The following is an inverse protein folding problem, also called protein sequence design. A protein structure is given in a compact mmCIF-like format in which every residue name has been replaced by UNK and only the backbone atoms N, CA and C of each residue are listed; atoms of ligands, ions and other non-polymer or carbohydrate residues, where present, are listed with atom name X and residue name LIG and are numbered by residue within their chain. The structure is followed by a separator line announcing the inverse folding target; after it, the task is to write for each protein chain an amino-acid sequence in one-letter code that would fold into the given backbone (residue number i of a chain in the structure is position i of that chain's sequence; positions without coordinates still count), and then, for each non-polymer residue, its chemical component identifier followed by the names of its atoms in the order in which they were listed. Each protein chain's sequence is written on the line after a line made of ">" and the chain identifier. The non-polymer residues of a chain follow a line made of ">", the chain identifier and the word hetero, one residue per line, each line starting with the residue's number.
data_IF_873984170312
#
_entry.id   IF_873984170312
#
_cell.length_a   1.000
_cell.length_b   1.000
_cell.length_c   1.000
_cell.angle_alpha   90.00
_cell.angle_beta   90.00
_cell.angle_gamma   90.00
#
_symmetry.space_group_name_H-M   'P 1'
#
loop_
_entity.id
_entity.type
_entity.pdbx_description
1 polymer ?
#
# COMPACT_ATOMS: atom_id res chain seq x y z
N UNK A 1 5.70 5.19 2.12
CA UNK A 1 5.71 5.67 3.26
C UNK A 1 5.96 4.84 4.66
N UNK A 2 4.90 4.31 4.90
CA UNK A 2 4.71 3.53 6.04
C UNK A 2 5.51 1.96 5.90
N UNK A 3 5.68 1.20 4.71
CA UNK A 3 6.73 0.59 4.79
C UNK A 3 8.30 0.90 5.22
N UNK A 4 8.49 1.82 4.81
CA UNK A 4 9.79 2.74 5.25
C UNK A 4 10.08 2.60 6.55
N UNK A 5 9.14 3.27 7.50
CA UNK A 5 8.99 3.76 9.00
C UNK A 5 8.85 2.25 9.63
N UNK A 6 8.43 1.25 9.05
CA UNK A 6 7.80 -0.15 9.59
C UNK A 6 9.86 -0.75 9.41
N UNK A 7 10.53 -0.56 8.51
CA UNK A 7 11.88 -0.77 8.67
C UNK A 7 13.05 -0.25 9.71
N UNK A 8 12.24 1.10 10.12
CA UNK A 8 13.04 1.59 11.12
C UNK A 8 12.83 1.78 12.85
N UNK A 9 11.92 0.61 12.94
CA UNK A 9 11.49 0.54 14.41
C UNK A 9 11.49 -1.61 13.90
N UNK A 10 11.59 -2.38 12.79
CA UNK A 10 10.94 -3.41 12.94
C UNK A 10 11.24 -4.66 14.00
N UNK A 11 10.08 -5.13 13.93
CA UNK A 11 9.68 -6.78 14.62
C UNK A 11 10.80 -7.42 15.80
N UNK A 12 10.91 -6.89 17.04
CA UNK A 12 12.19 -7.25 18.00
C UNK A 12 13.47 -7.22 17.83
N UNK A 13 13.74 -7.46 15.95
CA UNK A 13 15.21 -6.71 15.45
C UNK A 13 15.81 -5.62 15.56
N UNK A 14 14.67 -4.83 15.80
CA UNK A 14 14.94 -3.48 15.41
C UNK A 14 15.34 -2.96 13.50
N UNK A 15 14.83 -2.11 13.19
CA UNK A 15 15.02 -1.58 11.82
C UNK A 15 16.83 -1.16 11.96
N UNK A 16 16.94 -0.36 10.79
CA UNK A 16 18.49 0.02 10.72
C UNK A 16 18.54 1.26 11.76
N UNK A 17 17.43 2.26 12.32
CA UNK A 17 18.00 3.40 12.87
C UNK A 17 18.06 2.51 14.63
N UNK A 18 17.05 1.79 14.73
CA UNK A 18 17.37 0.85 16.44
C UNK A 18 18.40 0.15 16.85
N UNK A 19 18.52 -0.71 15.48
CA UNK A 19 20.47 -1.33 15.21
C UNK A 19 21.45 -0.40 15.67
N UNK A 20 21.32 1.02 15.34
CA UNK A 20 22.53 2.03 15.21
C UNK A 20 22.58 1.73 16.62
N UNK A 21 21.46 2.83 17.17
CA UNK A 21 21.20 3.04 18.51
C UNK A 21 21.85 2.26 19.65
N UNK A 22 21.70 0.87 19.25
CA UNK A 22 21.85 -0.20 20.12
C UNK A 22 23.62 -0.43 20.19
N UNK A 23 23.95 0.19 19.05
CA UNK A 23 25.40 -0.18 18.69
C UNK A 23 25.60 -1.49 17.92
N UNK A 24 24.83 -2.17 17.77
CA UNK A 24 24.79 -3.08 16.74
C UNK A 24 24.84 -2.60 15.34
N UNK A 25 25.53 -4.05 15.00
CA UNK A 25 26.32 -3.43 12.92
C UNK A 25 24.77 -3.41 12.00
N UNK A 26 24.51 -2.77 11.40
CA UNK A 26 23.52 -2.46 9.98
C UNK A 26 24.63 -3.49 8.92
N UNK A 27 23.50 -4.21 8.43
CA UNK A 27 23.85 -4.45 7.38
C UNK A 27 23.38 -3.98 5.83
N UNK A 28 24.26 -3.96 5.11
CA UNK A 28 23.79 -3.27 3.72
C UNK A 28 22.63 -3.60 3.04
N UNK A 29 21.59 -4.75 3.41
CA UNK A 29 20.58 -5.55 2.90
C UNK A 29 19.50 -4.52 3.45
N UNK A 30 19.95 -3.79 4.88
CA UNK A 30 18.59 -3.18 5.29
C UNK A 30 18.07 -2.17 4.45
N UNK A 31 19.14 -1.31 4.01
CA UNK A 31 19.09 0.31 2.74
C UNK A 31 17.91 -0.10 1.75
N UNK A 32 17.97 -1.00 0.97
CA UNK A 32 17.21 -1.47 -0.21
C UNK A 32 15.48 -1.84 0.42
N UNK A 33 15.65 -2.42 1.58
CA UNK A 33 14.29 -3.24 2.13
C UNK A 33 13.69 -1.72 2.56
N UNK A 34 14.12 -0.39 3.02
CA UNK A 34 13.69 0.99 3.31
C UNK A 34 12.94 1.18 1.86
N UNK A 35 12.70 1.07 0.67
CA UNK A 35 12.62 1.37 -0.44
C UNK A 35 11.11 1.24 -0.57
N UNK A 36 10.52 2.38 -0.87
CA UNK A 36 9.03 2.06 -2.19
C UNK A 36 8.90 1.43 -2.94
N UNK A 37 9.48 0.76 -3.74
CA UNK A 37 9.79 0.16 -4.88
C UNK A 37 10.17 -1.80 -4.30
N UNK A 38 10.26 -1.53 -3.30
CA UNK A 38 11.40 -2.95 -2.99
C UNK A 38 10.26 -4.00 -2.43
N UNK A 39 8.44 -3.87 -2.46
CA UNK A 39 7.94 -4.71 -3.06
C UNK A 39 7.69 -5.14 -4.43
N UNK A 40 7.83 -3.96 -5.44
CA UNK A 40 7.44 -4.51 -6.62
C UNK A 40 8.83 -5.57 -6.98
N UNK A 41 10.26 -5.36 -6.30
CA UNK A 41 11.05 -5.71 -7.00
C UNK A 41 11.35 -7.35 -6.21
N UNK A 42 10.70 -7.34 -4.71
CA UNK A 42 10.65 -8.40 -4.32
C UNK A 42 9.46 -9.94 -5.12
N UNK A 43 8.93 -8.95 -5.41
CA UNK A 43 7.49 -10.07 -6.47
C UNK A 43 8.40 -10.28 -7.67
N UNK A 44 8.89 -9.40 -8.31
CA UNK A 44 9.71 -10.04 -9.41
C UNK A 44 10.50 -10.71 -9.69
N UNK A 45 11.53 -10.80 -8.15
CA UNK A 45 12.76 -11.43 -8.21
C UNK A 45 12.28 -12.71 -7.61
N UNK A 46 11.54 -13.28 -6.58
CA UNK A 46 11.47 -13.76 -5.89
C UNK A 46 9.81 -14.81 -6.36
N UNK A 47 9.13 -14.02 -6.91
CA UNK A 47 7.78 -14.83 -7.62
C UNK A 47 7.63 -15.16 -8.97
N UNK A 48 8.53 -14.04 -9.79
CA UNK A 48 8.31 -13.84 -11.58
C UNK A 48 9.46 -14.52 -12.15
N UNK A 49 10.81 -14.29 -11.26
CA UNK A 49 11.62 -14.86 -11.30
C UNK A 49 13.18 -13.59 -12.56
N UNK A 50 12.46 -12.60 -11.86
CA UNK A 50 13.25 -11.43 -12.50
C UNK A 50 12.57 -11.25 -14.07
N UNK A 51 11.36 -11.24 -14.54
CA UNK A 51 11.15 -11.02 -15.95
C UNK A 51 10.60 -9.09 -16.07
N UNK A 52 10.57 -8.90 -16.79
CA UNK A 52 10.85 -7.87 -17.53
C UNK A 52 10.98 -6.64 -17.13
N UNK A 53 9.48 -5.32 -16.95
CA UNK A 53 10.39 -4.13 -15.85
C UNK A 53 10.14 -4.07 -14.78
N UNK A 54 10.39 -3.83 -13.49
CA UNK A 54 9.65 -3.05 -12.52
C UNK A 54 9.87 -1.72 -11.99
N UNK A 55 9.20 -1.61 -11.02
CA UNK A 55 9.46 0.18 -10.34
C UNK A 55 7.68 0.30 -9.74
N UNK A 56 7.97 1.92 -9.69
CA UNK A 56 6.35 2.14 -8.19
C UNK A 56 6.51 4.10 -8.57
N UNK A 57 5.01 4.43 -8.98
CA UNK A 57 5.09 5.69 -8.59
C UNK A 57 4.90 5.58 -6.97
N UNK A 58 4.85 6.91 -6.61
CA UNK A 58 4.64 7.36 -4.84
C UNK A 58 3.87 8.64 -5.31
N UNK A 59 2.24 8.29 -4.75
CA UNK A 59 1.21 8.97 -4.63
C UNK A 59 0.92 9.02 -3.08
N UNK A 60 1.38 8.70 -2.07
CA UNK A 60 1.31 7.95 -0.82
C UNK A 60 -0.46 7.33 -0.80
N UNK A 61 -1.52 7.69 0.11
CA UNK A 61 -2.51 6.44 -0.18
C UNK A 61 -2.90 6.40 -1.29
N UNK A 62 -2.74 7.15 -2.43
CA UNK A 62 -3.31 6.94 -4.00
C UNK A 62 -1.88 6.18 -4.35
N UNK A 63 -1.13 5.56 -4.62
CA UNK A 63 0.06 5.00 -4.85
C UNK A 63 -0.20 3.98 -5.74
N UNK A 64 -1.48 3.40 -5.01
CA UNK A 64 -2.18 1.84 -5.91
C UNK A 64 -2.80 2.40 -7.60
N UNK A 65 -3.70 3.70 -7.16
CA UNK A 65 -4.43 3.99 -8.17
C UNK A 65 -2.80 4.73 -9.40
N UNK A 66 -2.64 5.27 -9.15
CA UNK A 66 -0.91 5.50 -10.39
C UNK A 66 -0.33 4.46 -10.48
N UNK A 67 -0.18 3.68 -10.14
CA UNK A 67 0.76 2.47 -10.38
C UNK A 67 -0.26 2.00 -11.51
N UNK A 68 -1.86 1.17 -10.68
CA UNK A 68 -2.72 0.92 -12.11
C UNK A 68 -2.44 1.67 -12.93
N UNK A 69 -2.94 2.83 -13.41
CA UNK A 69 -3.01 3.80 -14.06
C UNK A 69 -1.89 3.53 -15.02
N UNK A 70 -1.01 3.34 -14.58
CA UNK A 70 0.51 3.11 -15.32
C UNK A 70 0.58 1.96 -16.43
N UNK A 71 0.40 1.09 -15.61
CA UNK A 71 0.00 -0.61 -16.23
C UNK A 71 -0.99 -0.49 -17.01
N UNK A 72 -2.38 0.24 -16.88
CA UNK A 72 -3.52 -0.10 -17.83
C UNK A 72 -2.58 1.01 -19.25
N UNK A 73 -2.39 2.11 -19.43
CA UNK A 73 -1.93 2.61 -20.34
C UNK A 73 -0.80 2.02 -20.77
N UNK A 74 0.12 1.16 -20.35
CA UNK A 74 0.97 0.76 -21.01
C UNK A 74 0.59 -0.72 -21.44
N UNK A 75 -0.46 -1.28 -20.88
CA UNK A 75 -1.09 -2.29 -22.01
C UNK A 75 -2.30 -2.29 -23.05
N UNK A 76 -2.79 -0.68 -22.89
CA UNK A 76 -3.89 0.02 -23.65
C UNK A 76 -2.68 0.14 -25.38
N UNK A 77 -1.25 0.70 -25.11
CA UNK A 77 -0.63 1.40 -25.93
C UNK A 77 0.03 0.05 -26.49
N UNK A 78 -0.25 -0.88 -25.93
CA UNK A 78 0.97 -2.20 -26.78
C UNK A 78 2.45 -2.30 -25.89
N UNK A 79 2.65 -1.39 -24.90
CA UNK A 79 4.11 -1.81 -24.71
C UNK A 79 3.94 -3.04 -24.22
N UNK A 80 2.96 -3.48 -23.31
CA UNK A 80 3.07 -4.71 -22.26
C UNK A 80 1.60 -5.12 -22.69
N UNK A 81 1.93 -6.41 -22.50
CA UNK A 81 0.56 -7.47 -22.78
C UNK A 81 0.28 -7.71 -21.23
N UNK A 82 1.21 -7.94 -20.13
CA UNK A 82 0.86 -8.40 -19.36
C UNK A 82 1.56 -7.45 -17.80
N UNK A 83 0.97 -7.18 -17.37
CA UNK A 83 1.11 -6.38 -15.79
C UNK A 83 0.82 -6.80 -14.45
N UNK A 84 1.90 -6.77 -13.44
CA UNK A 84 1.39 -7.16 -11.55
C UNK A 84 1.34 -5.81 -11.26
N UNK A 85 0.35 -5.41 -10.80
CA UNK A 85 0.04 -4.25 -10.07
C UNK A 85 -0.94 -5.00 -8.35
N UNK A 86 0.03 -3.97 -7.40
CA UNK A 86 -0.51 -4.06 -6.09
C UNK A 86 0.32 -3.04 -5.19
N UNK A 87 -0.20 -3.17 -3.87
CA UNK A 87 0.62 -2.79 -2.74
C UNK A 87 0.75 -3.71 -1.73
N UNK A 88 1.70 -3.35 -1.02
CA UNK A 88 2.24 -4.14 0.70
C UNK A 88 2.16 -2.93 1.83
N UNK A 89 1.99 -3.06 2.78
CA UNK A 89 2.00 -2.04 3.55
C UNK A 89 1.78 -3.09 4.87
N UNK A 90 2.42 -2.44 6.15
CA UNK A 90 2.53 -2.96 7.24
C UNK A 90 3.00 -1.42 7.78
N UNK A 91 2.04 -0.97 8.50
CA UNK A 91 1.72 0.28 9.11
C UNK A 91 1.59 0.28 10.67
N UNK A 92 1.32 -1.06 11.29
CA UNK A 92 0.95 -1.12 12.91
C UNK A 92 2.67 -0.85 13.52
N UNK A 93 3.20 0.00 13.64
CA UNK A 93 3.96 0.65 14.23
C UNK A 93 4.00 2.06 14.62
N UNK A 94 4.49 2.30 16.07
CA UNK A 94 4.20 3.29 16.79
C UNK A 94 4.32 4.47 16.43
N UNK A 95 5.28 4.76 15.72
CA UNK A 95 5.55 6.00 14.75
C UNK A 95 4.75 6.50 13.99
N UNK A 96 4.26 5.86 12.96
CA UNK A 96 2.78 5.41 12.50
C UNK A 96 1.74 6.01 12.89
N UNK A 97 1.30 5.13 13.81
CA UNK A 97 0.15 5.46 14.67
C UNK A 97 0.22 6.56 15.41
N UNK A 98 1.10 7.21 16.03
CA UNK A 98 1.71 8.61 16.92
C UNK A 98 1.29 9.49 15.56
N UNK A 99 1.89 9.53 14.46
CA UNK A 99 1.66 10.47 13.39
C UNK A 99 0.69 10.83 13.22
N UNK A 100 -0.51 9.98 12.51
CA UNK A 100 -1.61 9.78 12.49
C UNK A 100 -2.81 10.36 13.25
N UNK A 101 -2.62 9.90 14.71
CA UNK A 101 -3.53 10.30 15.78
C UNK A 101 -2.93 12.08 16.13
N UNK A 102 -1.76 12.50 15.62
CA UNK A 102 -1.49 13.63 15.98
C UNK A 102 -2.22 14.47 14.97
N UNK A 103 -2.25 14.09 13.53
CA UNK A 103 -2.86 14.86 12.41
C UNK A 103 -4.37 14.48 12.75
N UNK A 104 -5.12 13.75 13.99
CA UNK A 104 -6.44 13.39 14.37
C UNK A 104 -7.45 12.77 13.57
N UNK A 105 -6.72 12.27 12.69
CA UNK A 105 -7.06 10.86 11.38
C UNK A 105 -7.46 9.78 11.83
N UNK A 106 -6.95 9.23 12.97
CA UNK A 106 -7.87 7.85 12.94
C UNK A 106 -9.19 7.74 13.84
N UNK A 107 -9.83 6.57 13.58
CA UNK A 107 -11.11 6.38 14.09
C UNK A 107 -10.96 6.20 15.60
N UNK A 108 -10.93 6.56 16.83
CA UNK A 108 -10.56 6.20 18.08
C UNK A 108 -11.98 5.91 19.02
N UNK A 109 -11.59 5.13 19.57
CA UNK A 109 -12.83 4.22 20.25
C UNK A 109 -13.60 5.42 21.32
N UNK A 110 -13.23 6.51 21.40
CA UNK A 110 -14.03 7.98 22.07
C UNK A 110 -14.91 8.51 20.75
N UNK A 111 -13.88 8.65 19.25
CA UNK A 111 -14.65 8.71 18.42
C UNK A 111 -16.07 8.43 18.05
N UNK A 112 -15.64 6.69 17.91
CA UNK A 112 -16.52 5.88 17.58
C UNK A 112 -17.76 5.96 18.84
N UNK A 113 -17.77 5.68 19.89
CA UNK A 113 -18.56 5.98 20.92
C UNK A 113 -19.28 7.34 20.67
N UNK A 114 -19.03 8.38 20.59
CA UNK A 114 -19.64 9.96 19.98
C UNK A 114 -19.87 9.84 18.74
N UNK A 115 -20.08 9.04 17.30
CA UNK A 115 -20.31 8.64 16.58
C UNK A 115 -21.65 8.33 16.30
N UNK A 116 -21.81 6.96 17.56
CA UNK A 116 -22.40 5.94 17.29
C UNK A 116 -23.55 6.10 18.36
N UNK A 117 -22.95 6.75 19.58
CA UNK A 117 -23.88 7.25 20.40
C UNK A 117 -24.04 6.02 21.28
N UNK A 118 -23.03 5.24 21.61
CA UNK A 118 -22.61 4.29 22.36
C UNK A 118 -21.71 4.49 23.69
N UNK A 119 -22.29 3.59 24.45
CA UNK A 119 -20.60 3.77 25.78
C UNK A 119 -20.29 2.97 25.84
N UNK A 120 -19.52 1.77 24.17
CA UNK A 120 -18.71 1.12 23.90
C UNK A 120 -18.43 1.15 22.40
N UNK A 121 -16.98 1.05 21.63
CA UNK A 121 -16.90 1.21 20.30
C UNK A 121 -17.24 -0.23 19.66
N UNK A 122 -17.44 -0.56 18.78
CA UNK A 122 -18.19 -1.58 17.57
C UNK A 122 -16.75 -1.71 16.94
N UNK A 123 -16.09 -2.16 16.90
CA UNK A 123 -14.75 -1.85 16.25
C UNK A 123 -14.91 -2.83 14.53
N UNK A 124 -15.85 -3.55 14.33
CA UNK A 124 -15.96 -3.83 13.12
C UNK A 124 -16.70 -3.11 12.10
N UNK A 125 -17.13 -1.49 12.81
CA UNK A 125 -17.97 -0.90 12.24
C UNK A 125 -16.86 0.63 12.00
N UNK A 126 -15.50 0.25 12.60
CA UNK A 126 -14.79 1.62 12.66
C UNK A 126 -14.34 2.07 10.99
N UNK A 127 -14.19 1.20 10.15
CA UNK A 127 -13.79 1.29 8.63
C UNK A 127 -14.98 1.56 7.97
N UNK A 128 -15.66 3.00 7.69
CA UNK A 128 -16.68 2.95 6.95
C UNK A 128 -16.60 4.35 5.64
N UNK A 129 -15.81 3.68 4.32
CA UNK A 129 -16.01 4.60 3.46
C UNK A 129 -17.21 4.69 2.82
N UNK A 130 -16.77 6.22 2.72
CA UNK A 130 -18.16 7.43 2.08
C UNK A 130 -19.44 7.26 2.78
N UNK A 131 -19.31 6.64 3.71
CA UNK A 131 -20.37 7.11 4.99
C UNK A 131 -20.20 7.62 6.36
N UNK A 132 -20.79 8.35 7.41
CA UNK A 132 -20.39 9.03 8.69
C UNK A 132 -19.62 7.85 9.29
N UNK A 133 -18.34 9.12 9.10
CA UNK A 133 -17.17 8.30 9.84
C UNK A 133 -16.54 9.38 10.87
N UNK A 134 -15.65 8.75 11.62
CA UNK A 134 -14.68 9.84 12.63
C UNK A 134 -13.18 9.55 12.13
N UNK A 135 -13.13 9.28 11.32
CA UNK A 135 -11.34 9.11 10.66
C UNK A 135 -11.31 7.33 10.47
N UNK A 136 -10.19 7.10 10.16
CA UNK A 136 -9.80 5.80 9.71
C UNK A 136 -9.15 4.90 10.66
N UNK A 137 -9.25 3.85 9.96
CA UNK A 137 -8.29 2.40 10.63
C UNK A 137 -6.66 2.24 10.13
N UNK A 138 -5.92 1.73 10.57
CA UNK A 138 -4.92 1.58 10.30
C UNK A 138 -5.19 -0.45 9.94
N UNK A 139 -4.32 -0.88 8.56
CA UNK A 139 -4.35 -2.02 8.47
C UNK A 139 -3.44 -2.47 7.99
N UNK A 140 -2.60 -4.05 7.76
CA UNK A 140 -1.73 -4.53 7.10
C UNK A 140 -1.86 -5.92 6.44
N UNK A 141 -2.13 -5.20 4.74
CA UNK A 141 -1.95 -5.87 3.79
C UNK A 141 -0.74 -6.05 2.68
N UNK A 142 -0.91 -7.33 2.04
CA UNK A 142 -0.63 -6.79 0.70
C UNK A 142 -1.24 -7.81 -0.27
N UNK A 143 -1.56 -6.91 -1.47
CA UNK A 143 -2.69 -7.04 -2.40
C UNK A 143 -1.89 -6.93 -4.17
N UNK A 144 -2.25 -7.96 -4.60
CA UNK A 144 -1.87 -7.77 -6.18
C UNK A 144 -2.62 -8.27 -7.04
N UNK A 145 -2.81 -7.70 -7.98
CA UNK A 145 -3.82 -7.93 -9.78
C UNK A 145 -2.71 -8.37 -10.28
N UNK A 146 -3.29 -9.29 -11.33
CA UNK A 146 -2.66 -9.52 -12.47
C UNK A 146 -3.82 -8.70 -13.33
N UNK A 147 -2.94 -7.82 -15.05
CA UNK A 147 -3.63 -7.33 -15.75
C UNK A 147 -3.37 -7.99 -16.70
N UNK A 148 -4.18 -8.01 -17.71
CA UNK A 148 -3.85 -8.34 -18.90
C UNK A 148 -4.43 -8.12 -20.39
N UNK A 149 -3.80 -7.70 -21.39
CA UNK A 149 -4.58 -7.47 -22.47
C UNK A 149 -5.76 -8.61 -22.96
N UNK A 150 -6.83 -8.46 -22.78
CA UNK A 150 -7.97 -8.97 -23.40
C UNK A 150 -7.98 -10.51 -24.53
N UNK A 151 -7.24 -10.14 -25.26
CA UNK A 151 -6.96 -11.42 -26.21
C UNK A 151 -5.71 -12.44 -25.54
N UNK A 152 -4.78 -11.83 -24.94
CA UNK A 152 -4.15 -12.88 -24.64
C UNK A 152 -4.58 -13.77 -23.26
N UNK A 153 -6.21 -12.65 -22.45
CA UNK A 153 -6.55 -13.24 -21.20
C UNK A 153 -7.24 -14.65 -21.42
N UNK A 154 -8.09 -14.06 -22.71
CA UNK A 154 -9.04 -15.24 -23.55
C UNK A 154 -8.05 -16.45 -24.02
N UNK A 155 -6.79 -16.19 -24.84
CA UNK A 155 -6.35 -17.21 -25.13
C UNK A 155 -5.38 -18.40 -24.10
N UNK A 156 -5.35 -17.84 -23.12
CA UNK A 156 -4.40 -18.52 -21.75
C UNK A 156 -5.79 -19.16 -21.27
N UNK A 157 -7.13 -19.14 -21.24
CA UNK A 157 -8.03 -19.20 -20.88
C UNK A 157 -8.08 -18.80 -19.11
N UNK A 158 -7.43 -17.55 -18.93
CA UNK A 158 -7.34 -17.20 -17.96
C UNK A 158 -8.81 -16.54 -16.98
N UNK A 159 -8.99 -17.05 -15.81
CA UNK A 159 -9.66 -16.57 -15.06
C UNK A 159 -10.40 -15.41 -14.74
N UNK A 160 -11.44 -14.80 -15.47
CA UNK A 160 -11.27 -12.84 -15.72
C UNK A 160 -11.91 -12.45 -14.25
N UNK A 161 -11.94 -11.61 -13.32
CA UNK A 161 -12.68 -11.58 -12.43
C UNK A 161 -13.38 -10.03 -12.61
N UNK A 162 -12.22 -8.76 -13.50
CA UNK A 162 -13.06 -7.68 -14.10
C UNK A 162 -12.49 -7.40 -14.99
N UNK A 163 -13.21 -6.08 -15.76
CA UNK A 163 -12.21 -5.73 -16.57
C UNK A 163 -12.31 -4.50 -15.88
N UNK A 164 -10.62 -3.47 -16.39
CA UNK A 164 -10.80 -2.06 -16.10
C UNK A 164 -10.87 -1.50 -17.22
N UNK A 165 -11.60 -0.70 -17.27
CA UNK A 165 -12.57 0.21 -17.99
C UNK A 165 -11.51 1.63 -18.45
N UNK A 166 -11.18 2.38 -16.80
CA UNK A 166 -10.75 3.31 -17.25
C UNK A 166 -9.95 3.64 -15.37
N UNK A 167 -9.12 4.28 -15.34
CA UNK A 167 -8.49 5.25 -13.98
C UNK A 167 -8.15 6.23 -14.24
N UNK A 168 -8.94 6.80 -13.44
CA UNK A 168 -9.12 8.41 -13.36
C UNK A 168 -7.93 8.78 -11.67
N UNK A 169 -7.11 9.76 -12.35
CA UNK A 169 -6.14 10.77 -10.81
C UNK A 169 -6.03 11.81 -11.03
N UNK A 170 -5.89 12.45 -10.63
CA UNK A 170 -6.21 14.21 -10.28
C UNK A 170 -5.37 14.67 -9.30
N UNK A 171 -5.13 15.73 -9.17
CA UNK A 171 -4.15 16.82 -8.52
C UNK A 171 -5.42 17.29 -7.24
N UNK A 172 -5.54 16.96 -6.07
CA UNK A 172 -5.93 17.91 -4.81
C UNK A 172 -6.03 19.75 -5.38
N UNK A 173 -6.99 20.35 -5.06
CA UNK A 173 -7.33 21.45 -5.37
C UNK A 173 -6.79 21.94 -4.27
N UNK A 174 -6.93 21.88 -3.25
CA UNK A 174 -6.50 22.83 -2.36
C UNK A 174 -5.82 22.03 -0.66
N UNK A 175 -4.96 22.15 -0.24
CA UNK A 175 -4.48 21.14 0.60
C UNK A 175 -4.31 21.87 2.04
N UNK A 176 -5.21 21.55 2.96
CA UNK A 176 -5.32 22.44 4.34
C UNK A 176 -3.92 22.10 5.38
#
# INVERSE_FOLDING_TARGET
>A
AASAMAQLDSNGTGGMLQARLRGNRVSSKQLPLGLNTMPADFINAYVLGSVGATGANAGACATFLYNLRLAVEDIQSGRRRVAVVGNAEAPLVPEVIEGYAAMSALATDEKLCRLDGSSSPDHRRASRPFGDNCGFTLGESGQYFVLMDDSLALDLGAQIHAAVTDVFVNADGFKK
#
